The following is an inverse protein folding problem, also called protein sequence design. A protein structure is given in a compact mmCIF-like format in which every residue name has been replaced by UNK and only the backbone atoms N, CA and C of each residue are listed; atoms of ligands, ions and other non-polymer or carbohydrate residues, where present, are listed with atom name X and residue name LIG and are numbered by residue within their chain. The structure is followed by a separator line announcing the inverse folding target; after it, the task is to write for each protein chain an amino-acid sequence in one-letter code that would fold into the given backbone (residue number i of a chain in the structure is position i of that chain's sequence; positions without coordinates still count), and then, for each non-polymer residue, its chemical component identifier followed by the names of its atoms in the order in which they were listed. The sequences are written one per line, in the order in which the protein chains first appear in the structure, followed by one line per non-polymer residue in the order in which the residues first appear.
data_IF_409929684801
#
_entry.id   IF_409929684801
#
_cell.length_a   1.000
_cell.length_b   1.000
_cell.length_c   1.000
_cell.angle_alpha   90.00
_cell.angle_beta   90.00
_cell.angle_gamma   90.00
#
_symmetry.space_group_name_H-M   'P 1'
#
loop_
_entity.id
_entity.type
_entity.pdbx_description
1 polymer ?
#
# COMPACT_ATOMS: atom_id res chain seq x y z
N UNK A 1 31.52 -32.14 31.56
CA UNK A 1 31.00 -32.22 30.75
C UNK A 1 30.38 -31.87 29.59
N UNK A 2 30.00 -30.71 28.79
CA UNK A 2 29.09 -30.02 27.93
C UNK A 2 28.81 -30.81 26.50
N UNK A 3 27.92 -30.88 26.77
CA UNK A 3 27.06 -31.63 25.11
C UNK A 3 25.86 -30.73 24.64
N UNK A 4 25.36 -29.55 25.15
CA UNK A 4 24.54 -28.98 24.27
C UNK A 4 24.33 -28.95 23.05
N UNK A 5 23.75 -29.87 22.20
CA UNK A 5 23.60 -29.87 20.65
C UNK A 5 22.65 -28.48 20.32
N UNK A 6 23.30 -28.03 19.56
CA UNK A 6 22.85 -26.93 18.87
C UNK A 6 21.98 -27.04 17.55
N UNK A 7 20.41 -27.08 18.37
CA UNK A 7 19.66 -26.75 17.93
C UNK A 7 19.43 -25.80 16.19
N UNK A 8 19.47 -27.03 15.43
CA UNK A 8 19.90 -26.31 13.71
C UNK A 8 18.69 -25.50 13.94
N UNK A 9 18.93 -24.21 13.14
CA UNK A 9 17.64 -23.68 13.07
C UNK A 9 17.04 -24.18 11.57
N UNK A 10 15.30 -24.22 11.69
CA UNK A 10 14.54 -24.36 10.97
C UNK A 10 15.26 -24.94 9.13
N UNK A 11 15.62 -25.86 8.76
CA UNK A 11 15.71 -25.91 7.37
C UNK A 11 14.53 -25.44 7.07
N UNK A 12 13.77 -24.85 6.26
CA UNK A 12 12.78 -23.96 5.08
C UNK A 12 12.24 -25.16 4.44
N UNK A 13 11.90 -26.02 4.98
CA UNK A 13 11.29 -27.44 4.15
C UNK A 13 10.34 -26.70 2.94
N UNK A 14 11.21 -26.82 1.49
CA UNK A 14 10.82 -26.60 0.64
C UNK A 14 9.41 -27.72 0.23
N UNK A 15 8.43 -27.47 0.16
CA UNK A 15 6.96 -28.41 -0.15
C UNK A 15 7.57 -29.13 -1.41
N UNK A 16 7.67 -30.42 -1.21
CA UNK A 16 7.40 -30.92 -2.63
C UNK A 16 6.24 -30.12 -3.57
N UNK A 17 7.76 -29.54 -4.81
CA UNK A 17 6.11 -29.16 -6.12
C UNK A 17 6.02 -30.61 -6.81
N UNK A 18 4.57 -30.50 -7.17
CA UNK A 18 4.36 -31.39 -8.05
C UNK A 18 4.98 -31.17 -9.71
N UNK A 19 5.34 -31.78 -9.95
CA UNK A 19 5.36 -31.75 -11.56
C UNK A 19 4.23 -30.87 -12.14
N UNK A 20 3.43 -31.07 -12.27
CA UNK A 20 1.86 -30.33 -12.90
C UNK A 20 1.94 -28.79 -12.51
N UNK A 21 3.08 -28.57 -11.33
CA UNK A 21 3.05 -27.19 -10.52
C UNK A 21 1.98 -27.22 -9.08
N UNK A 22 1.25 -28.22 -9.02
CA UNK A 22 0.78 -28.11 -7.89
C UNK A 22 1.51 -28.47 -6.43
N UNK A 23 0.69 -28.02 -4.93
CA UNK A 23 1.69 -27.87 -4.45
C UNK A 23 0.78 -28.54 -2.90
N UNK A 24 1.83 -29.58 -2.44
CA UNK A 24 0.76 -30.12 -1.14
C UNK A 24 1.73 -29.35 -0.03
N UNK A 25 0.57 -28.92 0.66
CA UNK A 25 1.25 -27.61 1.75
C UNK A 25 1.39 -28.60 2.69
N UNK A 26 2.32 -28.82 4.05
CA UNK A 26 2.61 -29.55 5.00
C UNK A 26 1.69 -29.37 6.01
N UNK A 27 0.49 -28.41 6.07
CA UNK A 27 -0.04 -27.93 7.06
C UNK A 27 -1.69 -28.13 6.30
N UNK A 28 -1.98 -28.17 5.18
CA UNK A 28 -2.78 -27.73 4.22
C UNK A 28 -3.59 -28.94 3.02
N UNK A 29 -4.78 -28.18 2.81
CA UNK A 29 -5.16 -29.11 1.49
C UNK A 29 -4.08 -28.78 0.11
N UNK A 30 -4.16 -29.75 -0.65
CA UNK A 30 -3.71 -29.61 -2.32
C UNK A 30 -4.03 -28.40 -2.80
N UNK A 31 -3.28 -27.73 -3.29
CA UNK A 31 -3.21 -26.59 -3.97
C UNK A 31 -3.21 -27.00 -5.69
N UNK A 32 -4.32 -26.87 -6.44
CA UNK A 32 -4.01 -27.10 -7.57
C UNK A 32 -3.26 -26.45 -8.66
N UNK A 33 -2.67 -26.44 -9.67
CA UNK A 33 -1.84 -25.65 -10.22
C UNK A 33 -2.94 -24.57 -10.53
N UNK A 34 -3.67 -24.64 -11.17
CA UNK A 34 -4.64 -23.32 -11.23
C UNK A 34 -4.61 -22.43 -9.95
N UNK A 35 -4.83 -22.90 -8.94
CA UNK A 35 -5.32 -22.38 -7.38
C UNK A 35 -3.99 -21.75 -7.17
N UNK A 36 -2.58 -21.96 -7.41
CA UNK A 36 -1.74 -21.44 -7.23
C UNK A 36 -1.55 -20.23 -8.00
N UNK A 37 -1.88 -20.36 -9.53
CA UNK A 37 -1.47 -19.16 -10.66
C UNK A 37 -2.78 -18.03 -9.98
N UNK A 38 -3.55 -18.22 -9.64
CA UNK A 38 -4.35 -17.72 -8.73
C UNK A 38 -3.93 -16.34 -7.87
N UNK A 39 -3.63 -17.78 -6.30
CA UNK A 39 -2.90 -17.29 -5.41
C UNK A 39 -1.82 -16.09 -5.93
N UNK A 40 -0.56 -16.60 -7.31
CA UNK A 40 -0.27 -15.72 -7.12
C UNK A 40 -0.26 -14.27 -7.54
N UNK A 41 -0.93 -14.27 -8.95
CA UNK A 41 -1.62 -13.26 -9.43
C UNK A 41 -2.60 -12.25 -8.27
N UNK A 42 -3.48 -12.68 -7.86
CA UNK A 42 -3.37 -11.85 -6.29
C UNK A 42 -2.63 -11.44 -4.95
N UNK A 43 -1.92 -12.06 -5.06
CA UNK A 43 -0.06 -11.35 -4.61
C UNK A 43 0.36 -10.63 -5.37
N UNK A 44 0.27 -10.73 -6.52
CA UNK A 44 0.81 -10.01 -7.15
C UNK A 44 0.12 -8.37 -7.38
N UNK A 45 -1.11 -8.49 -8.06
CA UNK A 45 -1.78 -7.54 -7.23
C UNK A 45 -1.97 -6.66 -6.09
N UNK A 46 -1.97 -7.08 -5.40
CA UNK A 46 -1.81 -6.86 -4.04
C UNK A 46 -0.65 -6.01 -3.74
N UNK A 47 0.82 -6.54 -4.57
CA UNK A 47 2.03 -6.12 -4.02
C UNK A 47 2.03 -4.63 -4.93
N UNK A 48 1.83 -4.53 -6.00
CA UNK A 48 1.05 -3.29 -7.11
C UNK A 48 0.77 -2.17 -6.36
N UNK A 49 -0.37 -2.56 -5.64
CA UNK A 49 -1.27 -1.59 -5.11
C UNK A 49 -0.63 -1.03 -3.50
N UNK A 50 -0.21 -1.81 -3.16
CA UNK A 50 0.70 -1.38 -1.85
C UNK A 50 1.98 -0.71 -2.64
N UNK A 51 2.83 -0.71 -3.61
CA UNK A 51 3.64 0.17 -4.32
C UNK A 51 3.09 1.85 -4.17
N UNK A 52 1.91 1.64 -5.19
CA UNK A 52 1.16 2.49 -5.26
C UNK A 52 0.62 3.33 -4.07
N UNK A 53 0.36 2.67 -3.34
CA UNK A 53 -0.15 3.60 -2.21
C UNK A 53 1.00 4.12 -0.96
N UNK A 54 2.13 3.42 -0.94
CA UNK A 54 3.30 3.71 -0.67
C UNK A 54 4.70 4.37 -0.98
N UNK A 55 4.57 4.60 -2.76
CA UNK A 55 4.96 5.65 -3.64
C UNK A 55 6.16 4.86 -3.88
N UNK A 56 6.50 3.65 -3.76
CA UNK A 56 7.87 2.58 -3.98
C UNK A 56 8.15 3.20 -5.41
N UNK A 57 9.34 3.22 -5.45
CA UNK A 57 10.31 3.29 -6.51
C UNK A 57 9.83 1.48 -7.94
N UNK A 58 10.01 1.63 -8.83
CA UNK A 58 9.71 0.79 -9.91
C UNK A 58 10.77 -0.31 -9.55
N UNK A 59 12.09 0.05 -8.90
CA UNK A 59 12.74 -1.08 -8.93
C UNK A 59 12.47 -2.00 -7.71
N UNK A 60 12.46 -1.32 -6.19
CA UNK A 60 11.72 -1.89 -5.84
C UNK A 60 10.22 -2.82 -5.29
N UNK A 61 9.93 -2.52 -6.28
CA UNK A 61 8.42 -3.16 -6.83
C UNK A 61 9.08 -4.67 -7.69
N UNK A 62 9.77 -4.58 -8.53
CA UNK A 62 10.18 -5.81 -9.12
C UNK A 62 11.73 -6.68 -8.87
N UNK A 63 12.07 -6.05 -7.43
CA UNK A 63 13.01 -6.69 -6.32
C UNK A 63 11.45 -7.99 -5.38
N UNK A 64 10.80 -6.91 -4.93
CA UNK A 64 10.00 -7.62 -4.14
C UNK A 64 9.10 -8.50 -4.76
N UNK A 65 8.64 -8.17 -6.12
CA UNK A 65 7.94 -9.13 -6.89
C UNK A 65 8.12 -9.87 -7.28
N UNK A 66 9.77 -9.97 -7.80
CA UNK A 66 10.42 -11.68 -8.42
C UNK A 66 10.72 -12.05 -7.16
N UNK A 67 11.02 -11.60 -5.47
CA UNK A 67 11.30 -12.74 -4.80
C UNK A 67 9.79 -13.29 -4.39
N UNK A 68 9.04 -12.29 -4.30
CA UNK A 68 7.77 -13.47 -4.31
C UNK A 68 7.36 -14.38 -4.90
N UNK A 69 7.22 -14.11 -6.09
CA UNK A 69 7.12 -14.86 -7.36
C UNK A 69 8.05 -16.18 -7.49
N UNK A 70 9.28 -16.00 -7.58
CA UNK A 70 10.19 -16.99 -7.41
C UNK A 70 10.40 -18.05 -5.59
N UNK A 71 9.59 -17.40 -4.55
CA UNK A 71 9.68 -17.71 -3.36
C UNK A 71 8.66 -19.51 -3.68
N UNK A 72 8.98 -20.30 -2.24
CA UNK A 72 8.60 -21.46 -2.51
C UNK A 72 6.84 -21.49 -1.35
N UNK A 73 6.17 -22.23 -1.80
CA UNK A 73 4.83 -22.24 -2.13
C UNK A 73 4.50 -22.20 -0.86
N UNK A 74 5.31 -22.62 0.58
CA UNK A 74 5.06 -22.75 1.23
C UNK A 74 5.06 -21.21 2.17
N UNK A 75 5.80 -20.74 1.57
CA UNK A 75 5.68 -19.08 1.92
C UNK A 75 4.28 -18.25 1.47
N UNK A 76 3.72 -19.19 0.38
CA UNK A 76 2.64 -18.27 -0.13
C UNK A 76 1.76 -17.52 0.55
N UNK A 77 0.92 -18.51 1.28
CA UNK A 77 -0.41 -18.50 2.13
C UNK A 77 0.42 -17.61 3.43
N UNK A 78 1.39 -17.30 3.97
CA UNK A 78 1.70 -16.69 5.03
C UNK A 78 2.03 -14.97 4.44
N UNK A 79 2.72 -15.05 3.08
CA UNK A 79 2.75 -13.73 2.40
C UNK A 79 1.58 -13.24 2.27
N UNK A 80 0.58 -13.95 1.92
CA UNK A 80 -0.90 -13.67 1.10
C UNK A 80 -1.23 -12.97 2.12
N UNK A 81 -1.57 -13.51 3.46
CA UNK A 81 -1.99 -12.84 4.71
C UNK A 81 -1.27 -11.63 5.35
N UNK A 82 -0.19 -11.61 5.54
CA UNK A 82 0.27 -10.14 5.48
C UNK A 82 0.22 -9.13 4.47
N UNK A 83 0.43 -9.29 3.61
CA UNK A 83 -0.29 -8.69 2.30
C UNK A 83 -1.44 -7.72 2.03
N UNK A 84 -2.27 -8.35 2.85
CA UNK A 84 -3.90 -8.30 2.86
C UNK A 84 -3.99 -7.60 3.88
N UNK A 85 -3.16 -7.94 5.12
CA UNK A 85 -3.45 -6.92 6.13
C UNK A 85 -2.92 -5.49 6.07
N UNK A 86 -1.56 -5.87 5.69
CA UNK A 86 -0.78 -4.50 5.52
C UNK A 86 -1.57 -3.52 4.29
N UNK A 87 -2.11 -4.39 3.00
CA UNK A 87 -2.97 -3.41 2.13
C UNK A 87 -4.62 -2.81 2.96
N UNK A 88 -4.82 -3.58 3.67
CA UNK A 88 -6.19 -2.95 3.99
C UNK A 88 -5.71 -2.07 5.11
N UNK A 89 -4.88 -1.79 5.91
CA UNK A 89 -4.32 -1.35 6.96
C UNK A 89 -3.82 0.37 6.54
N UNK A 90 -3.24 0.23 5.23
CA UNK A 90 -3.20 1.75 4.31
C UNK A 90 -3.95 2.23 3.83
N UNK A 91 -4.94 1.11 3.24
CA UNK A 91 -6.57 1.93 2.34
C UNK A 91 -6.92 2.65 3.73
N UNK A 92 -7.00 2.07 4.73
CA UNK A 92 -7.64 2.69 6.29
C UNK A 92 -7.16 4.03 6.18
N UNK A 93 -5.52 4.33 5.98
CA UNK A 93 -5.12 5.41 6.39
C UNK A 93 -5.32 6.13 5.18
N UNK A 94 -5.03 5.92 3.64
CA UNK A 94 -5.69 6.79 2.93
C UNK A 94 -7.03 7.27 3.14
N UNK A 95 -7.90 6.64 3.12
CA UNK A 95 -9.36 6.86 3.53
C UNK A 95 -9.85 7.95 4.42
N UNK A 96 -8.73 7.17 5.60
CA UNK A 96 -8.91 8.77 6.59
C UNK A 96 -8.48 10.71 6.12
N UNK A 97 -7.04 10.21 5.49
CA UNK A 97 -6.18 11.43 4.83
C UNK A 97 -7.52 11.96 3.56
N UNK A 98 -7.75 11.16 3.29
CA UNK A 98 -9.28 11.62 2.38
C UNK A 98 -10.35 12.51 2.75
N UNK A 99 -10.75 11.83 3.86
CA UNK A 99 -11.76 12.35 4.57
C UNK A 99 -11.38 13.85 4.92
N UNK A 100 -10.04 13.95 5.68
CA UNK A 100 -9.60 14.96 6.35
C UNK A 100 -9.12 16.23 5.22
N UNK A 101 -8.52 15.93 4.32
CA UNK A 101 -8.90 16.88 2.70
C UNK A 101 -9.84 17.72 2.08
N UNK A 102 -11.33 16.54 2.20
CA UNK A 102 -12.49 16.80 1.89
C UNK A 102 -13.05 17.57 3.23
N UNK A 103 -12.70 17.52 3.97
CA UNK A 103 -13.74 18.30 5.29
C UNK A 103 -13.31 19.24 5.32
N UNK A 104 -11.23 19.99 5.12
CA UNK A 104 -10.87 21.23 5.30
C UNK A 104 -10.79 21.82 3.78
N UNK A 105 -11.43 21.01 2.59
CA UNK A 105 -11.17 22.02 1.28
C UNK A 105 -13.15 22.15 1.65
N UNK A 106 -13.98 21.76 2.43
CA UNK A 106 -15.49 22.21 2.43
C UNK A 106 -15.48 23.15 3.35
N UNK A 107 -14.97 23.30 4.28
CA UNK A 107 -14.02 24.32 5.59
C UNK A 107 -13.96 25.53 5.07
N UNK A 108 -12.92 25.41 4.10
CA UNK A 108 -12.02 26.69 3.12
C UNK A 108 -13.37 27.26 2.15
N UNK A 109 -14.17 26.40 1.73
CA UNK A 109 -15.31 26.79 0.85
C UNK A 109 -16.46 27.77 1.24
N UNK A 110 -16.57 27.06 2.37
CA UNK A 110 -17.99 27.87 3.47
C UNK A 110 -16.95 29.51 3.92
N UNK A 111 -15.87 29.02 4.39
CA UNK A 111 -15.06 30.46 5.10
C UNK A 111 -14.87 31.41 3.30
N UNK A 112 -14.61 30.80 2.42
CA UNK A 112 -15.01 32.08 1.13
C UNK A 112 -16.20 33.10 1.30
N UNK A 113 -17.49 31.71 1.07
CA UNK A 113 -18.57 31.95 0.69
C UNK A 113 -18.97 32.55 1.38
N UNK A 114 -18.97 32.71 2.94
CA UNK A 114 -19.28 33.55 4.77
C UNK A 114 -19.00 34.55 4.16
N UNK A 115 -17.99 35.44 3.34
CA UNK A 115 -17.30 36.52 3.40
C UNK A 115 -16.19 37.32 3.36
N UNK A 116 -15.00 36.60 2.37
CA UNK A 116 -14.06 37.60 2.15
C UNK A 116 -14.18 38.74 0.87
N UNK A 117 -14.89 39.91 1.60
CA UNK A 117 -14.94 40.77 0.39
C UNK A 117 -13.94 41.30 1.08
N UNK A 118 -12.46 40.86 -0.03
CA UNK A 118 -11.19 41.47 0.11
C UNK A 118 -11.18 43.40 0.08
N UNK A 119 -11.11 43.56 1.59
CA UNK A 119 -11.30 45.15 1.64
C UNK A 119 -10.00 45.61 0.98
N UNK A 120 -10.49 46.36 -0.39
CA UNK A 120 -10.00 47.18 -0.97
C UNK A 120 -11.25 48.43 -0.17
N UNK A 121 -10.92 49.10 0.74
CA UNK A 121 -11.21 50.39 1.29
C UNK A 121 -10.02 51.05 0.67
N UNK A 122 -10.27 51.98 -0.17
CA UNK A 122 -10.40 53.39 0.00
C UNK A 122 -8.92 54.13 -0.14
N UNK A 123 -8.49 54.25 -1.14
CA UNK A 123 -7.69 55.27 -1.35
C UNK A 123 -7.49 56.67 -2.10
N UNK A 124 -8.86 56.83 -1.93
CA UNK A 124 -9.19 58.38 -2.72
C UNK A 124 -9.04 59.35 -2.32
N UNK A 125 -7.86 59.49 -2.84
CA UNK A 125 -7.71 61.13 -2.92
C UNK A 125 -7.51 61.77 -4.29
N UNK A 126 -8.42 62.23 -4.77
CA UNK A 126 -8.74 63.21 -5.84
C UNK A 126 -8.82 64.70 -5.15
N UNK A 127 -7.71 65.33 -5.37
CA UNK A 127 -7.71 66.96 -5.24
C UNK A 127 -7.56 67.54 -6.80
N UNK A 128 -8.72 68.26 -6.83
CA UNK A 128 -9.45 68.73 -8.14
C UNK A 128 -8.39 70.40 -7.46
N UNK A 129 -8.06 70.78 -8.38
CA UNK A 129 -7.57 72.22 -9.27
C UNK A 129 -7.17 73.38 -8.30
N UNK A 130 -6.00 74.39 -8.94
CA UNK A 130 -5.79 75.37 -8.77
C UNK A 130 -5.32 76.01 -9.59
N UNK A 131 -5.91 76.69 -10.86
CA UNK A 131 -5.33 77.95 -11.85
C UNK A 131 -4.23 78.62 -11.35
N UNK A 132 -3.26 78.99 -12.35
CA UNK A 132 -2.68 79.51 -12.73
C UNK A 132 -2.54 80.10 -14.07
#
# INVERSE_FOLDING_TARGET
MNERTPKTPTARVRAPVDPDGGAHLPWGPYLSPDDVRRLRADLAGMLEELAALEGWARELLDDVMTRAMRGPLADLLPNLHYFRERVKAMRAKVATRDEAARRTWRANEDLTKRGYKQARASGARHTRGTRL
#
